data_IF_959177553210
#
_entry.id   IF_959177553210
#
_cell.length_a   1.000
_cell.length_b   1.000
_cell.length_c   1.000
_cell.angle_alpha   90.00
_cell.angle_beta   90.00
_cell.angle_gamma   90.00
#
_symmetry.space_group_name_H-M   'P 1'
#
loop_
_entity.id
_entity.type
_entity.pdbx_description
1 polymer ?
#
# COMPACT_ATOMS: atom_id res chain seq x y z
N UNK A 1 6.25 1.52 -20.34
CA UNK A 1 6.76 2.08 -19.39
C UNK A 1 7.23 1.08 -18.21
N UNK A 2 8.17 1.40 -18.14
CA UNK A 2 9.08 0.92 -16.61
C UNK A 2 8.96 0.72 -15.50
N UNK A 3 8.40 -0.48 -14.44
CA UNK A 3 8.39 0.60 -13.42
C UNK A 3 8.80 0.15 -12.48
N UNK A 4 9.46 0.80 -11.66
CA UNK A 4 10.89 0.89 -10.52
C UNK A 4 10.46 0.13 -9.50
N UNK A 5 11.36 0.12 -9.15
CA UNK A 5 11.37 -0.62 -7.44
C UNK A 5 12.26 0.11 -6.25
N UNK A 6 11.93 1.43 -6.71
CA UNK A 6 12.46 2.16 -6.04
C UNK A 6 11.60 2.57 -4.52
N UNK A 7 11.81 2.83 -3.35
CA UNK A 7 11.34 3.23 -2.65
C UNK A 7 11.98 3.94 -1.40
N UNK A 8 10.99 4.77 -0.66
CA UNK A 8 11.58 5.45 0.30
C UNK A 8 10.44 5.50 1.55
N UNK A 9 11.45 5.49 2.86
CA UNK A 9 10.28 5.32 4.53
C UNK A 9 10.25 6.88 4.72
N UNK A 10 9.36 6.81 5.24
CA UNK A 10 8.69 8.26 6.04
C UNK A 10 7.77 7.88 7.29
N UNK A 11 8.24 8.42 8.31
CA UNK A 11 7.28 8.68 9.64
C UNK A 11 6.44 9.99 9.52
N UNK A 12 5.64 9.27 10.00
CA UNK A 12 4.05 10.36 10.62
C UNK A 12 3.10 10.01 11.81
N UNK A 13 2.64 10.25 12.37
CA UNK A 13 1.64 10.14 13.46
C UNK A 13 0.26 10.05 12.77
N UNK A 14 -0.39 9.32 13.35
CA UNK A 14 -2.22 9.87 13.53
C UNK A 14 -2.74 10.59 14.46
N UNK A 15 -3.79 11.01 14.62
CA UNK A 15 -4.84 11.58 15.83
C UNK A 15 -4.32 11.52 16.68
N UNK A 16 -4.00 10.22 17.07
CA UNK A 16 -3.84 9.57 18.39
C UNK A 16 -2.27 9.80 18.65
N UNK A 17 -1.05 10.36 18.21
CA UNK A 17 -0.09 10.33 18.35
C UNK A 17 1.45 9.27 18.20
N UNK A 18 0.07 8.09 17.53
CA UNK A 18 1.10 6.63 17.41
C UNK A 18 1.53 6.80 16.09
N UNK A 19 2.75 6.04 15.87
CA UNK A 19 3.65 6.18 14.72
C UNK A 19 3.04 5.12 13.62
N UNK A 20 3.04 6.42 12.28
CA UNK A 20 2.58 5.37 11.02
C UNK A 20 3.91 5.81 10.27
N UNK A 21 4.52 4.44 9.46
CA UNK A 21 5.19 4.34 9.04
C UNK A 21 4.56 4.36 7.59
N UNK A 22 5.21 5.24 6.66
CA UNK A 22 4.74 5.29 5.35
C UNK A 22 5.77 5.11 4.36
N UNK A 23 5.66 3.83 3.69
CA UNK A 23 6.90 3.31 2.83
C UNK A 23 6.40 3.74 1.08
N UNK A 24 7.05 4.91 0.99
CA UNK A 24 6.36 4.92 -1.02
C UNK A 24 7.33 4.87 -1.66
N UNK A 25 6.81 4.38 -3.27
CA UNK A 25 7.15 4.29 -4.28
C UNK A 25 7.81 5.55 -5.15
N UNK A 26 9.15 5.34 -5.55
CA UNK A 26 9.62 6.57 -5.71
C UNK A 26 9.71 6.26 -7.88
N UNK A 27 9.89 7.54 -8.53
CA UNK A 27 10.52 7.17 -9.77
C UNK A 27 9.54 7.01 -10.50
N UNK A 28 8.16 7.21 -10.32
CA UNK A 28 6.84 6.86 -11.05
C UNK A 28 6.22 8.07 -12.17
N UNK A 29 7.56 8.71 -12.57
CA UNK A 29 7.12 10.05 -13.52
C UNK A 29 6.14 9.49 -14.89
N UNK A 30 6.82 8.11 -15.27
CA UNK A 30 6.19 8.04 -16.74
C UNK A 30 4.64 7.37 -15.97
N UNK A 31 4.51 6.95 -15.19
CA UNK A 31 3.26 5.91 -15.01
C UNK A 31 1.91 7.47 -14.47
N UNK A 32 2.71 8.37 -13.72
CA UNK A 32 2.39 9.51 -13.07
C UNK A 32 1.56 10.55 -14.51
N UNK A 33 2.61 10.67 -15.88
CA UNK A 33 2.26 11.50 -16.80
C UNK A 33 1.27 10.73 -17.98
N UNK A 34 1.79 9.65 -17.84
CA UNK A 34 0.75 9.00 -18.90
C UNK A 34 -0.72 9.14 -18.86
N UNK A 35 -1.30 9.65 -17.57
CA UNK A 35 -3.13 9.74 -17.32
C UNK A 35 -3.34 8.53 -17.00
N UNK A 36 -2.61 7.52 -17.32
CA UNK A 36 -3.36 5.94 -17.44
C UNK A 36 -3.95 5.34 -16.17
N UNK A 37 -2.85 6.08 -14.95
CA UNK A 37 -3.22 4.91 -13.54
C UNK A 37 -3.98 6.42 -12.79
N UNK A 38 -5.32 6.65 -12.85
CA UNK A 38 -5.95 7.87 -12.20
C UNK A 38 -6.23 7.27 -11.04
N UNK A 39 -7.25 6.17 -11.08
CA UNK A 39 -7.98 5.86 -10.09
C UNK A 39 -7.33 5.31 -8.62
N UNK A 40 -7.77 5.44 -7.65
CA UNK A 40 -6.93 5.27 -6.18
C UNK A 40 -7.68 4.02 -5.88
N UNK A 41 -7.00 2.97 -5.15
CA UNK A 41 -7.62 1.79 -4.83
C UNK A 41 -6.79 1.73 -3.35
N UNK A 42 -7.51 2.04 -2.33
CA UNK A 42 -6.84 1.13 -0.88
C UNK A 42 -7.49 -0.21 -0.48
N UNK A 43 -6.45 -0.94 -0.19
CA UNK A 43 -6.92 -2.33 0.50
C UNK A 43 -6.14 -1.90 2.20
N UNK A 44 -7.32 -1.73 2.86
CA UNK A 44 -6.81 -1.93 4.11
C UNK A 44 -7.07 -3.22 5.29
N UNK A 45 -6.50 -3.66 6.00
CA UNK A 45 -6.37 -4.79 6.82
C UNK A 45 -6.08 -3.86 8.15
N UNK A 46 -7.21 -4.43 8.66
CA UNK A 46 -7.11 -4.01 10.39
C UNK A 46 -6.68 -5.01 11.34
N UNK A 47 -5.89 -4.49 12.22
CA UNK A 47 -5.30 -5.69 13.20
C UNK A 47 -5.42 -5.07 14.65
N UNK A 48 -5.08 -6.11 15.83
CA UNK A 48 -5.34 -5.48 16.64
C UNK A 48 -3.66 -5.48 17.05
N UNK A 49 -3.66 -4.16 17.49
CA UNK A 49 -1.86 -3.56 17.34
C UNK A 49 -1.31 -3.38 18.73
N UNK A 50 -0.43 -3.54 18.99
CA UNK A 50 0.24 -3.89 20.62
C UNK A 50 0.30 -2.28 20.77
N UNK A 51 1.16 -1.74 21.70
CA UNK A 51 1.03 -0.53 22.08
C UNK A 51 1.05 0.67 21.33
N UNK A 52 2.24 0.49 20.55
CA UNK A 52 2.15 1.12 19.88
C UNK A 52 1.73 1.30 18.24
N UNK A 53 0.34 0.37 18.03
CA UNK A 53 -0.18 0.45 17.04
C UNK A 53 0.42 -0.53 16.13
N UNK A 54 0.90 -1.28 16.28
CA UNK A 54 1.89 -1.84 15.41
C UNK A 54 1.15 -3.61 15.73
N UNK A 55 1.68 -4.24 14.32
CA UNK A 55 1.07 -5.65 14.00
C UNK A 55 2.11 -6.56 14.53
N UNK A 56 1.91 -7.83 15.25
CA UNK A 56 2.54 -8.56 15.87
C UNK A 56 3.82 -9.06 14.78
N UNK A 57 5.02 -9.57 14.82
CA UNK A 57 5.69 -10.23 13.82
C UNK A 57 4.67 -11.24 12.88
N UNK A 58 4.34 -12.01 13.85
CA UNK A 58 3.40 -13.01 13.01
C UNK A 58 3.07 -12.81 11.76
N UNK A 59 1.71 -11.46 12.47
CA UNK A 59 1.18 -11.31 11.47
C UNK A 59 1.52 -9.92 10.39
N UNK A 60 2.55 -9.38 10.40
CA UNK A 60 3.66 -8.76 9.84
C UNK A 60 4.06 -9.63 8.50
N UNK A 61 4.63 -10.79 8.89
CA UNK A 61 5.01 -11.60 7.52
C UNK A 61 3.98 -11.90 6.92
N UNK A 62 2.53 -12.29 7.36
CA UNK A 62 1.59 -12.62 6.60
C UNK A 62 1.33 -11.56 5.30
N UNK A 63 1.58 -10.43 6.12
CA UNK A 63 1.17 -9.30 5.52
C UNK A 63 2.10 -9.04 4.27
N UNK A 64 3.73 -9.17 4.61
CA UNK A 64 4.47 -9.29 3.71
C UNK A 64 4.44 -10.19 2.48
N UNK A 65 3.59 -11.06 2.63
CA UNK A 65 3.25 -12.44 1.53
C UNK A 65 1.85 -11.65 0.98
N UNK A 66 0.77 -11.37 1.82
CA UNK A 66 -0.21 -10.66 1.10
C UNK A 66 0.17 -9.60 -0.28
N UNK A 67 1.18 -8.95 0.42
CA UNK A 67 1.60 -8.00 -0.45
C UNK A 67 2.33 -8.32 -1.75
N UNK A 68 3.26 -8.98 -1.96
CA UNK A 68 4.05 -10.07 -2.70
C UNK A 68 2.90 -10.18 -3.81
N UNK A 69 1.56 -10.90 -3.34
CA UNK A 69 0.87 -11.85 -4.05
C UNK A 69 -0.07 -10.35 -4.45
N UNK A 70 -0.50 -9.81 -4.06
CA UNK A 70 -1.01 -8.20 -4.83
C UNK A 70 -0.13 -7.73 -6.01
N UNK A 71 1.36 -7.90 -5.49
CA UNK A 71 2.24 -6.93 -6.40
C UNK A 71 2.18 -7.94 -8.06
N UNK A 72 2.44 -9.05 -7.57
CA UNK A 72 2.41 -10.22 -8.54
C UNK A 72 1.42 -9.82 -9.53
N UNK A 73 0.04 -10.08 -8.84
CA UNK A 73 -0.98 -10.05 -9.63
C UNK A 73 -1.68 -8.62 -10.32
N UNK A 74 -1.55 -7.65 -9.76
CA UNK A 74 -1.35 -6.40 -10.28
C UNK A 74 -0.38 -5.78 -11.14
N UNK A 75 0.86 -6.17 -10.84
CA UNK A 75 1.87 -5.59 -11.74
C UNK A 75 2.26 -5.87 -12.82
N UNK A 76 2.43 -7.17 -12.82
CA UNK A 76 2.80 -8.25 -13.90
C UNK A 76 2.09 -7.84 -15.01
N UNK A 77 2.21 -8.30 -15.76
CA UNK A 77 2.32 -8.34 -16.92
C UNK A 77 1.76 -7.31 -17.99
N UNK A 78 0.73 -6.87 -17.33
CA UNK A 78 -0.79 -6.24 -18.35
C UNK A 78 -0.70 -5.07 -17.00
N UNK A 79 0.42 -4.61 -15.86
CA UNK A 79 0.02 -3.54 -15.14
C UNK A 79 -1.30 -3.17 -14.63
N UNK A 80 -2.23 -3.97 -14.78
CA UNK A 80 -3.73 -3.88 -14.20
C UNK A 80 -3.80 -2.42 -12.59
N UNK A 81 -2.74 -2.22 -12.40
CA UNK A 81 -2.62 -1.15 -11.21
C UNK A 81 -1.02 -1.36 -10.76
N UNK A 82 -0.78 -0.20 -9.98
CA UNK A 82 0.41 -0.63 -9.43
C UNK A 82 0.50 0.14 -7.86
N UNK A 83 1.48 -0.91 -6.73
CA UNK A 83 1.23 -0.38 -5.89
C UNK A 83 2.37 1.13 -5.23
N UNK A 84 2.08 2.16 -5.03
CA UNK A 84 2.00 3.36 -4.76
C UNK A 84 3.07 3.63 -3.65
N UNK A 85 2.16 2.84 -2.07
CA UNK A 85 2.66 3.36 -1.09
C UNK A 85 2.01 2.27 -0.30
N UNK A 86 2.37 2.38 1.00
CA UNK A 86 1.72 1.41 2.19
C UNK A 86 2.26 2.41 3.42
N UNK A 87 1.28 2.08 4.52
CA UNK A 87 1.14 2.77 5.23
C UNK A 87 1.09 1.82 6.49
N UNK A 88 1.65 2.04 7.66
CA UNK A 88 1.67 0.75 8.40
C UNK A 88 1.30 1.29 9.92
N UNK A 89 0.51 1.24 11.05
CA UNK A 89 -0.25 1.74 12.21
C UNK A 89 -0.74 2.18 12.27
N UNK A 90 -0.76 2.14 14.07
CA UNK A 90 -2.44 2.63 14.18
C UNK A 90 -3.95 1.89 14.45
N UNK A 91 -3.12 0.29 14.20
CA UNK A 91 -3.98 -0.78 13.92
C UNK A 91 -4.49 -1.21 12.55
N UNK A 92 -3.82 -0.33 11.86
CA UNK A 92 -3.92 -0.94 9.91
C UNK A 92 -2.93 -1.12 9.29
N UNK A 93 -3.19 -1.50 8.09
CA UNK A 93 -2.41 -1.08 7.37
C UNK A 93 -2.78 -1.14 5.99
N UNK A 94 -2.33 -0.26 5.58
CA UNK A 94 -3.48 0.60 3.86
C UNK A 94 -2.45 0.00 2.76
N UNK A 95 -2.17 -0.64 1.82
CA UNK A 95 -2.07 -0.52 0.37
C UNK A 95 -2.64 0.33 -0.24
N UNK A 96 -1.98 1.90 -1.27
CA UNK A 96 -2.60 2.11 -2.22
C UNK A 96 -1.81 1.94 -3.51
N UNK A 97 -2.84 1.64 -4.38
CA UNK A 97 -2.67 1.02 -5.80
C UNK A 97 -3.74 2.42 -6.46
N UNK A 98 -3.13 2.39 -7.62
CA UNK A 98 -3.48 3.43 -8.28
C UNK A 98 -3.71 2.84 -10.13
N UNK A 99 -4.76 2.36 -10.37
CA UNK A 99 -5.55 1.74 -11.45
C UNK A 99 -5.99 2.18 -12.68
N UNK A 100 -5.97 1.82 -13.63
CA UNK A 100 -6.33 2.06 -14.92
C UNK A 100 -7.84 1.98 -15.12
N UNK A 101 -8.58 1.18 -14.24
CA UNK A 101 -9.52 0.98 -13.91
C UNK A 101 -10.62 2.06 -13.62
N UNK A 102 -11.95 1.76 -13.54
CA UNK A 102 -12.91 3.15 -13.36
C UNK A 102 -13.27 2.48 -11.89
N UNK A 103 -13.12 2.92 -11.23
CA UNK A 103 -13.71 3.19 -10.15
C UNK A 103 -12.69 3.93 -9.44
N UNK A 104 -13.71 4.45 -7.99
CA UNK A 104 -12.60 4.09 -6.88
C UNK A 104 -12.99 3.03 -5.82
N UNK A 105 -12.01 1.83 -5.41
CA UNK A 105 -12.55 0.76 -5.01
C UNK A 105 -12.05 0.94 -3.44
N UNK A 106 -12.67 0.36 -2.42
CA UNK A 106 -11.85 0.24 -1.36
C UNK A 106 -12.35 -1.08 -0.36
N UNK A 107 -10.97 -1.77 -0.20
CA UNK A 107 -11.16 -3.14 0.46
C UNK A 107 -10.90 -3.36 1.63
N UNK A 108 -11.38 -3.89 2.33
CA UNK A 108 -10.90 -3.86 3.61
C UNK A 108 -11.12 -5.02 4.15
N UNK A 109 -10.25 -5.94 5.42
CA UNK A 109 -10.15 -6.83 5.93
C UNK A 109 -9.47 -6.18 7.24
N UNK A 110 -10.65 -7.04 8.34
CA UNK A 110 -9.80 -7.23 9.70
C UNK A 110 -9.45 -8.59 9.97
N UNK A 111 -7.78 -8.40 11.31
CA UNK A 111 -7.09 -9.55 11.27
C UNK A 111 -7.49 -10.05 12.68
#
# INVERSE_FOLDING_TARGET
MRLSDVWFTALSENESGQMITVYGRDELNEFTESGKFKERVEITWKYEGDGRGLPSDDLGEKMEAVEEALRKAMEKKDKLAILTGVYTGGGEKVWVFYTXXXXPYVYSANA
#
